data_IF_918364197713
#
_entry.id   IF_918364197713
#
_cell.length_a   1.000
_cell.length_b   1.000
_cell.length_c   1.000
_cell.angle_alpha   90.00
_cell.angle_beta   90.00
_cell.angle_gamma   90.00
#
_symmetry.space_group_name_H-M   'P 1'
#
loop_
_entity.id
_entity.type
_entity.pdbx_description
1 polymer ?
#
# COMPACT_ATOMS: atom_id res chain seq x y z
N UNK A 1 13.04 -8.11 4.62
CA UNK A 1 13.15 -7.00 5.41
C UNK A 1 12.56 -8.22 7.18
N UNK A 2 11.34 -8.87 6.68
CA UNK A 2 11.29 -9.24 8.06
C UNK A 2 12.04 -10.26 9.17
N UNK A 3 13.26 -10.96 8.52
CA UNK A 3 14.33 -11.07 9.29
C UNK A 3 15.48 -10.30 10.04
N UNK A 4 15.59 -9.32 9.06
CA UNK A 4 15.91 -8.28 9.56
C UNK A 4 16.19 -7.79 10.23
N UNK A 5 14.65 -7.03 10.24
CA UNK A 5 13.76 -6.40 11.46
C UNK A 5 13.85 -7.04 13.15
N UNK A 6 13.65 -8.51 12.71
CA UNK A 6 13.38 -9.28 14.03
C UNK A 6 14.93 -9.23 14.36
N UNK A 7 16.16 -9.72 13.05
CA UNK A 7 17.58 -9.76 14.36
C UNK A 7 17.45 -8.39 14.76
N UNK A 8 17.82 -7.11 14.79
CA UNK A 8 17.52 -5.91 14.69
C UNK A 8 16.95 -5.64 16.46
N UNK A 9 15.74 -6.77 16.32
CA UNK A 9 15.23 -5.80 17.63
C UNK A 9 15.72 -6.85 18.45
N UNK A 10 15.95 -7.75 18.45
CA UNK A 10 17.01 -8.88 19.07
C UNK A 10 18.21 -8.51 19.81
N UNK A 11 18.63 -7.72 19.29
CA UNK A 11 19.93 -6.48 19.40
C UNK A 11 19.34 -5.54 20.32
N UNK A 12 18.06 -5.28 20.35
CA UNK A 12 18.17 -4.23 20.53
C UNK A 12 18.33 -3.61 22.34
N UNK A 13 18.66 -2.85 22.81
CA UNK A 13 18.65 -2.44 24.10
C UNK A 13 17.18 -2.06 24.65
N UNK A 14 16.27 -1.81 24.28
CA UNK A 14 15.29 -1.64 24.65
C UNK A 14 14.63 -2.51 25.01
N UNK A 15 13.78 -3.42 26.15
CA UNK A 15 13.24 -4.69 26.76
C UNK A 15 11.96 -4.94 25.98
N UNK A 16 11.59 -3.50 25.41
CA UNK A 16 9.90 -3.92 24.55
C UNK A 16 10.32 -4.78 23.21
N UNK A 17 11.47 -3.53 22.41
CA UNK A 17 11.96 -4.50 21.23
C UNK A 17 12.30 -5.43 21.50
N UNK A 18 13.03 -6.32 22.36
CA UNK A 18 13.83 -7.31 22.30
C UNK A 18 12.51 -8.48 22.71
N UNK A 19 11.56 -7.98 23.26
CA UNK A 19 10.32 -8.76 23.57
C UNK A 19 9.64 -9.19 22.80
N UNK A 20 9.13 -8.06 21.48
CA UNK A 20 8.84 -7.92 19.77
C UNK A 20 9.60 -8.64 18.99
N UNK A 21 11.08 -8.53 19.01
CA UNK A 21 11.93 -9.54 18.18
C UNK A 21 12.13 -10.74 18.44
N UNK A 22 11.64 -11.28 20.23
CA UNK A 22 11.42 -12.69 20.42
C UNK A 22 9.95 -13.40 19.66
N UNK A 23 9.08 -12.74 19.69
CA UNK A 23 7.93 -12.79 19.47
C UNK A 23 7.65 -13.01 18.30
N UNK A 24 8.57 -12.13 17.14
CA UNK A 24 8.73 -12.34 15.73
C UNK A 24 9.54 -13.59 15.47
N UNK A 25 10.19 -14.02 16.40
CA UNK A 25 11.20 -15.48 16.25
C UNK A 25 10.73 -16.72 16.46
N UNK A 26 9.49 -16.80 17.41
CA UNK A 26 8.97 -17.31 17.86
C UNK A 26 7.91 -18.17 17.27
N UNK A 27 7.39 -17.36 17.06
CA UNK A 27 5.78 -17.03 16.06
C UNK A 27 6.24 -16.78 14.54
N UNK A 28 6.88 -17.90 13.69
CA UNK A 28 6.58 -17.63 12.12
C UNK A 28 6.00 -17.71 11.29
N UNK A 29 4.31 -18.16 11.81
CA UNK A 29 3.36 -18.31 11.54
C UNK A 29 2.05 -17.00 11.72
N UNK A 30 3.04 -16.08 12.40
CA UNK A 30 2.38 -14.37 12.22
C UNK A 30 3.16 -14.09 11.12
N UNK A 31 1.92 -13.03 9.76
CA UNK A 31 1.86 -12.18 9.18
C UNK A 31 2.51 -10.94 9.73
N UNK A 32 2.71 -10.38 8.81
CA UNK A 32 3.18 -9.16 9.02
C UNK A 32 2.97 -8.05 7.28
N UNK A 33 2.12 -7.28 7.97
CA UNK A 33 1.39 -6.38 6.71
C UNK A 33 1.56 -5.13 7.54
N UNK A 34 1.80 -4.03 6.18
CA UNK A 34 1.75 -2.77 6.52
C UNK A 34 0.78 -1.92 5.55
N UNK A 35 0.04 -1.01 6.09
CA UNK A 35 -1.38 -0.28 5.37
C UNK A 35 -0.83 1.18 6.08
N UNK A 36 -1.16 1.85 4.26
CA UNK A 36 -1.34 3.32 4.94
C UNK A 36 -2.96 3.47 4.87
N UNK A 37 -3.40 4.29 6.15
CA UNK A 37 -4.49 5.08 6.18
C UNK A 37 -4.23 6.08 5.86
N UNK A 38 -5.00 6.95 4.85
CA UNK A 38 -5.11 7.97 4.09
C UNK A 38 -6.34 9.03 4.24
N UNK A 39 -6.24 10.01 5.07
CA UNK A 39 -7.50 10.96 5.52
C UNK A 39 -7.69 12.25 5.34
N UNK A 40 -8.26 13.15 4.46
CA UNK A 40 -8.55 14.22 4.30
C UNK A 40 -9.16 14.74 5.98
N UNK A 41 -8.62 15.82 6.17
CA UNK A 41 -9.01 16.70 7.63
C UNK A 41 -10.25 17.62 7.01
N UNK A 42 -10.48 17.73 5.74
CA UNK A 42 -11.77 18.91 5.34
C UNK A 42 -11.36 18.30 3.86
N UNK A 43 -12.64 18.65 3.25
CA UNK A 43 -13.00 18.37 1.75
C UNK A 43 -11.62 18.65 0.94
N UNK A 44 -11.45 17.55 -0.58
CA UNK A 44 -10.30 17.96 -0.84
C UNK A 44 -11.03 18.56 -1.62
N UNK A 45 -10.68 19.57 -2.53
CA UNK A 45 -10.84 20.21 -3.49
C UNK A 45 -9.89 20.60 -4.81
N UNK A 46 -8.88 20.63 -4.44
CA UNK A 46 -7.68 20.68 -5.38
C UNK A 46 -6.25 19.52 -4.69
N UNK A 47 -5.43 19.28 -5.37
CA UNK A 47 -4.11 18.59 -4.78
C UNK A 47 -4.56 17.30 -4.68
N UNK A 48 -5.34 16.51 -5.65
CA UNK A 48 -5.55 15.15 -4.87
C UNK A 48 -5.27 14.09 -5.00
N UNK A 49 -5.37 13.02 -3.87
CA UNK A 49 -4.45 11.65 -3.61
C UNK A 49 -4.99 10.91 -5.03
N UNK A 50 -3.86 10.37 -5.75
CA UNK A 50 -4.15 9.75 -6.77
C UNK A 50 -3.38 8.12 -6.44
N UNK A 51 -4.26 7.42 -6.60
CA UNK A 51 -4.26 6.11 -6.29
C UNK A 51 -3.73 5.04 -7.83
N UNK A 52 -2.66 4.40 -8.24
CA UNK A 52 -2.11 3.52 -9.14
C UNK A 52 -2.72 1.71 -8.66
N UNK A 53 -3.57 1.74 -10.09
CA UNK A 53 -4.38 0.71 -10.21
C UNK A 53 -3.05 -0.97 -10.31
N UNK A 54 -2.66 -1.61 -9.00
CA UNK A 54 -1.67 -2.35 -9.15
C UNK A 54 -1.29 -3.31 -10.08
N UNK A 55 -2.31 -4.07 -10.50
CA UNK A 55 -2.33 -4.65 -11.84
C UNK A 55 -2.09 -3.97 -12.73
N UNK A 56 -2.00 -2.27 -13.19
CA UNK A 56 -1.49 -2.03 -14.37
C UNK A 56 0.16 -1.62 -14.37
N UNK A 57 0.69 -1.99 -12.95
CA UNK A 57 1.75 -1.57 -13.07
C UNK A 57 2.59 -3.01 -13.53
N UNK A 58 4.10 -2.54 -14.40
CA UNK A 58 5.05 -3.31 -14.56
C UNK A 58 6.31 -3.07 -13.46
N UNK A 59 7.38 -3.88 -13.46
CA UNK A 59 8.69 -3.94 -12.71
C UNK A 59 9.14 -2.89 -12.93
N UNK A 60 9.50 -2.38 -13.86
CA UNK A 60 9.91 -1.32 -14.30
C UNK A 60 9.55 -0.01 -14.15
N UNK A 61 8.50 0.20 -13.44
CA UNK A 61 8.18 1.48 -12.78
C UNK A 61 8.50 1.54 -11.61
N UNK A 62 9.24 0.66 -10.98
CA UNK A 62 9.35 0.78 -9.66
C UNK A 62 11.16 1.03 -10.00
N UNK A 63 11.15 1.98 -9.26
CA UNK A 63 12.24 2.87 -9.26
C UNK A 63 13.22 2.06 -8.54
N UNK A 64 14.45 1.31 -8.85
CA UNK A 64 15.81 1.01 -7.43
C UNK A 64 15.97 1.92 -7.03
N UNK A 65 15.96 2.93 -6.20
CA UNK A 65 16.57 3.91 -5.30
C UNK A 65 17.30 2.81 -4.25
N UNK A 66 18.87 3.07 -4.05
CA UNK A 66 19.71 2.15 -3.14
C UNK A 66 19.19 2.86 -1.61
N UNK A 67 18.23 3.54 -1.78
CA UNK A 67 18.03 3.94 -0.05
C UNK A 67 17.77 2.86 1.31
N UNK A 68 19.03 3.07 1.71
CA UNK A 68 19.76 2.55 2.67
C UNK A 68 18.51 3.46 3.83
N UNK A 69 17.28 2.63 4.50
CA UNK A 69 16.78 3.24 5.58
C UNK A 69 17.91 3.95 6.61
N UNK A 70 18.16 4.36 6.34
CA UNK A 70 19.44 4.69 8.04
C UNK A 70 18.74 4.90 9.11
N UNK A 71 16.96 4.93 9.23
CA UNK A 71 16.31 4.94 10.45
C UNK A 71 14.85 4.34 9.83
N UNK A 72 14.28 4.36 10.69
CA UNK A 72 12.85 3.73 10.71
C UNK A 72 11.94 4.48 9.58
N UNK A 73 12.49 5.83 9.44
CA UNK A 73 11.80 7.25 8.51
C UNK A 73 11.68 6.70 7.30
N UNK A 74 12.65 5.88 6.59
CA UNK A 74 12.83 6.38 5.26
C UNK A 74 12.86 4.49 4.31
N UNK A 75 11.54 4.22 4.43
CA UNK A 75 11.52 3.15 3.01
C UNK A 75 10.17 4.07 2.10
N UNK A 76 11.19 4.91 1.52
CA UNK A 76 10.49 5.56 -0.11
C UNK A 76 10.50 4.44 -0.90
N UNK A 77 9.84 3.95 -1.94
CA UNK A 77 9.98 3.29 -2.62
C UNK A 77 9.22 4.58 -3.98
N UNK A 78 10.48 4.77 -4.73
CA UNK A 78 10.22 5.83 -5.82
C UNK A 78 9.47 5.05 -7.14
N UNK A 79 8.53 5.08 -8.06
CA UNK A 79 7.73 5.14 -9.10
C UNK A 79 7.83 5.88 -9.89
N UNK A 80 8.32 5.20 -11.45
CA UNK A 80 8.32 6.07 -12.77
C UNK A 80 6.84 5.89 -13.46
N UNK A 81 6.68 7.19 -13.73
CA UNK A 81 5.56 7.44 -14.41
C UNK A 81 5.57 6.85 -15.66
N UNK A 82 4.68 5.77 -16.39
CA UNK A 82 4.62 5.24 -17.60
C UNK A 82 3.31 5.22 -18.51
N UNK A 83 3.37 5.24 -19.84
CA UNK A 83 1.82 5.25 -19.97
C UNK A 83 1.76 3.82 -19.78
N UNK A 84 0.48 3.90 -19.76
CA UNK A 84 -0.62 2.10 -19.34
C UNK A 84 -0.66 2.12 -17.77
N UNK A 85 -0.12 3.07 -16.96
CA UNK A 85 -0.75 2.82 -15.39
C UNK A 85 -2.25 3.71 -15.52
N UNK A 86 -2.95 2.96 -14.64
CA UNK A 86 -4.16 3.59 -14.28
C UNK A 86 -4.51 3.69 -13.11
N UNK A 87 -4.52 5.45 -12.95
CA UNK A 87 -4.33 6.24 -11.78
C UNK A 87 -5.88 6.46 -11.66
N UNK A 88 -6.27 6.83 -10.11
CA UNK A 88 -7.87 6.49 -10.02
C UNK A 88 -7.69 7.70 -8.80
N UNK A 89 -8.86 8.85 -8.55
CA UNK A 89 -8.99 9.39 -7.44
C UNK A 89 -10.33 9.59 -7.23
N UNK A 90 -10.87 10.50 -6.07
CA UNK A 90 -11.89 10.37 -5.84
C UNK A 90 -12.17 12.08 -5.72
N UNK A 91 -12.83 12.73 -6.44
CA UNK A 91 -13.06 14.02 -6.71
C UNK A 91 -14.11 14.23 -5.56
N UNK A 92 -13.67 15.18 -5.22
CA UNK A 92 -14.24 16.62 -3.71
C UNK A 92 -14.68 15.62 -2.51
N UNK A 93 -13.54 14.75 -2.46
CA UNK A 93 -13.13 13.65 -1.38
C UNK A 93 -13.72 14.31 -0.22
N UNK A 94 -14.73 14.00 0.51
CA UNK A 94 -15.01 14.76 2.03
C UNK A 94 -14.01 13.90 3.49
N UNK A 95 -14.36 14.56 4.13
CA UNK A 95 -12.69 14.26 5.15
C UNK A 95 -13.31 12.60 6.04
N UNK A 96 -14.47 12.20 5.93
CA UNK A 96 -15.16 11.02 6.50
C UNK A 96 -14.94 9.79 5.30
N UNK A 97 -14.51 10.16 3.95
CA UNK A 97 -14.05 9.19 2.89
C UNK A 97 -12.67 9.00 3.18
N UNK A 98 -12.11 7.41 3.97
CA UNK A 98 -10.90 7.51 4.20
C UNK A 98 -10.39 6.38 2.69
N UNK A 99 -9.16 6.49 2.62
CA UNK A 99 -8.41 5.39 1.74
C UNK A 99 -7.86 4.53 2.76
N UNK A 100 -7.45 3.22 2.72
CA UNK A 100 -7.01 2.33 3.10
C UNK A 100 -6.16 1.57 2.34
N UNK A 101 -5.02 0.98 1.83
CA UNK A 101 -4.11 0.59 0.89
C UNK A 101 -2.71 -0.43 1.60
N UNK A 102 -2.50 -0.81 0.80
CA UNK A 102 -1.54 -1.97 1.24
C UNK A 102 -0.06 -1.39 0.52
N UNK A 103 1.25 -1.14 1.75
CA UNK A 103 2.08 -1.16 1.59
C UNK A 103 3.10 -2.16 1.60
N UNK A 104 2.62 -3.33 2.46
CA UNK A 104 4.24 -4.19 2.79
C UNK A 104 3.02 -5.77 2.89
N UNK A 105 3.68 -7.11 2.26
CA UNK A 105 2.93 -8.27 2.13
C UNK A 105 4.05 -9.01 2.37
N UNK A 106 4.34 -9.78 3.36
CA UNK A 106 4.96 -10.73 4.15
C UNK A 106 5.23 -11.90 3.56
N UNK A 107 3.31 -12.26 3.21
CA UNK A 107 3.23 -13.41 2.15
C UNK A 107 4.06 -13.70 0.39
N UNK A 108 4.94 -12.58 0.03
CA UNK A 108 5.11 -12.34 -1.06
C UNK A 108 6.22 -13.04 -1.36
N UNK A 109 6.41 -13.62 -2.72
CA UNK A 109 7.43 -14.96 -1.99
C UNK A 109 8.57 -14.44 -3.04
N UNK A 110 8.33 -13.59 -3.83
CA UNK A 110 9.35 -13.24 -4.88
C UNK A 110 10.57 -12.31 -4.17
N UNK A 111 10.05 -11.15 -3.86
CA UNK A 111 10.88 -9.83 -2.99
C UNK A 111 10.90 -10.00 -1.56
N UNK A 112 9.66 -10.67 -0.54
CA UNK A 112 9.81 -10.93 0.87
C UNK A 112 9.55 -9.18 0.70
N UNK A 113 8.97 -8.29 0.21
CA UNK A 113 8.29 -6.96 0.08
C UNK A 113 6.60 -6.95 -0.09
N UNK A 114 6.48 -7.64 -1.18
CA UNK A 114 4.93 -7.76 -1.49
C UNK A 114 4.48 -6.32 -2.30
N UNK A 115 3.21 -6.48 -1.98
CA UNK A 115 2.31 -5.36 -2.44
C UNK A 115 2.91 -3.81 -1.76
N UNK A 116 3.33 -2.73 -3.17
CA UNK A 116 3.64 -1.05 -2.65
C UNK A 116 2.70 -0.48 -3.63
N UNK A 117 1.34 -0.24 -2.82
CA UNK A 117 0.33 0.44 -4.11
C UNK A 117 1.13 2.18 -4.17
N UNK A 118 1.49 2.33 -5.60
CA UNK A 118 1.94 3.83 -5.60
C UNK A 118 0.60 4.37 -5.48
N UNK A 119 1.12 5.63 -5.26
CA UNK A 119 0.12 6.69 -4.81
C UNK A 119 1.14 8.65 -4.91
N UNK A 120 0.32 9.76 -5.35
CA UNK A 120 0.64 11.13 -5.16
C UNK A 120 0.07 11.77 -5.12
N UNK A 121 0.34 13.01 -4.90
CA UNK A 121 -0.61 13.83 -4.88
C UNK A 121 -0.45 14.75 -6.27
N UNK A 122 -1.20 14.96 -7.15
CA UNK A 122 -1.31 15.49 -8.07
C UNK A 122 -2.30 16.78 -8.71
N UNK A 123 -2.17 17.86 -9.46
CA UNK A 123 -2.75 19.18 -9.89
C UNK A 123 -3.47 18.72 -11.03
N UNK A 124 -5.08 19.05 -10.98
CA UNK A 124 -5.58 18.95 -12.33
C UNK A 124 -5.63 20.26 -13.02
N UNK A 125 -5.23 20.27 -14.48
CA UNK A 125 -4.97 21.06 -15.23
C UNK A 125 -5.67 22.59 -15.20
N UNK A 126 -5.06 23.35 -15.05
CA UNK A 126 -5.94 24.76 -14.87
C UNK A 126 -5.91 25.58 -13.44
N UNK A 127 -5.36 24.56 -12.62
CA UNK A 127 -5.09 25.08 -11.52
C UNK A 127 -3.92 25.05 -11.13
N UNK A 128 -3.48 26.47 -10.97
CA UNK A 128 -2.64 27.24 -10.85
C UNK A 128 -2.72 28.00 -9.00
N UNK A 129 -3.51 27.73 -8.40
CA UNK A 129 -3.64 28.63 -6.84
C UNK A 129 -2.63 27.42 -6.08
N UNK A 130 -2.40 28.03 -4.66
CA UNK A 130 -1.55 27.47 -3.96
C UNK A 130 -2.50 26.32 -3.72
N UNK A 131 -1.54 25.08 -2.84
CA UNK A 131 -2.81 24.16 -2.71
C UNK A 131 -3.01 24.41 -1.48
N UNK A 132 -4.61 23.84 -1.42
CA UNK A 132 -5.17 24.24 0.12
C UNK A 132 -5.62 22.70 1.05
N UNK A 133 -5.32 21.90 0.36
CA UNK A 133 -5.57 20.88 0.70
C UNK A 133 -5.07 20.28 1.99
N UNK A 134 -5.29 19.67 3.26
CA UNK A 134 -5.18 19.12 4.27
C UNK A 134 -5.58 17.84 4.62
N UNK A 135 -4.38 17.01 4.83
CA UNK A 135 -5.01 15.50 5.19
C UNK A 135 -3.40 15.02 6.10
N UNK A 136 -4.03 13.55 6.41
CA UNK A 136 -2.87 13.02 7.34
C UNK A 136 -2.96 11.68 6.42
N UNK A 137 -1.38 11.20 6.87
CA UNK A 137 -1.29 9.10 6.55
C UNK A 137 -0.21 9.15 7.78
N UNK A 138 -1.53 7.80 8.21
CA UNK A 138 -1.18 7.15 9.64
C UNK A 138 -0.70 5.28 8.12
N UNK A 139 0.57 5.35 9.00
CA UNK A 139 1.27 3.81 8.49
C UNK A 139 0.72 2.36 9.80
N UNK A 140 0.10 1.80 9.61
CA UNK A 140 -0.33 0.32 10.70
C UNK A 140 0.95 -0.38 10.05
N UNK A 141 1.24 -1.32 10.95
CA UNK A 141 1.72 -2.40 10.99
C UNK A 141 0.86 -3.40 11.89
N UNK A 142 0.51 -4.40 11.28
CA UNK A 142 -0.51 -5.12 11.76
C UNK A 142 0.39 -6.45 11.65
N UNK A 143 0.09 -7.16 12.61
CA UNK A 143 0.64 -8.55 12.80
C UNK A 143 -0.54 -9.33 13.15
N UNK A 144 -0.55 -10.40 12.40
CA UNK A 144 -1.56 -11.10 12.46
C UNK A 144 -1.83 -12.48 12.15
N UNK A 145 -2.17 -13.21 13.02
CA UNK A 145 -2.22 -14.98 12.66
C UNK A 145 -2.47 -15.01 10.60
N UNK A 146 -1.45 -16.25 10.21
CA UNK A 146 -1.15 -15.92 8.81
C UNK A 146 -2.87 -16.65 8.70
N UNK A 147 -3.36 -16.24 7.85
CA UNK A 147 -4.89 -16.42 7.77
C UNK A 147 -5.08 -18.07 7.02
N UNK A 148 -5.27 -19.48 7.96
CA UNK A 148 -5.51 -20.59 7.41
C UNK A 148 -5.56 -20.73 5.70
N UNK A 149 -5.43 -20.34 4.77
CA UNK A 149 -6.18 -21.00 3.70
C UNK A 149 -7.60 -19.97 3.82
N UNK A 150 -7.84 -18.78 3.02
CA UNK A 150 -8.69 -18.25 2.53
C UNK A 150 -8.83 -19.16 1.11
N UNK A 151 -9.96 -19.63 1.14
CA UNK A 151 -10.18 -20.36 -0.34
C UNK A 151 -10.27 -18.77 -1.23
N UNK A 152 -9.89 -19.13 -2.57
CA UNK A 152 -9.64 -17.93 -3.49
C UNK A 152 -10.89 -17.14 -3.17
N UNK A 153 -10.67 -15.78 -3.39
CA UNK A 153 -11.77 -15.36 -2.96
C UNK A 153 -12.75 -15.28 -4.17
N UNK A 154 -14.01 -15.86 -3.58
CA UNK A 154 -15.06 -16.05 -4.37
C UNK A 154 -15.16 -15.75 -5.42
N UNK A 155 -15.16 -16.07 -6.73
CA UNK A 155 -14.82 -14.83 -7.95
C UNK A 155 -16.30 -13.75 -7.71
N UNK A 156 -16.20 -12.30 -7.32
CA UNK A 156 -17.05 -11.61 -7.00
C UNK A 156 -18.26 -11.35 -7.90
N UNK A 157 -19.36 -11.69 -7.54
CA UNK A 157 -20.43 -11.43 -8.54
C UNK A 157 -20.39 -10.77 -9.55
N UNK A 158 -19.82 -9.74 -9.79
CA UNK A 158 -19.26 -9.06 -10.55
C UNK A 158 -18.62 -9.26 -11.72
N UNK A 159 -18.02 -10.35 -11.34
CA UNK A 159 -17.61 -10.85 -12.73
C UNK A 159 -18.09 -11.78 -13.61
N UNK A 160 -19.48 -12.25 -13.30
CA UNK A 160 -20.15 -12.86 -13.89
C UNK A 160 -20.93 -12.09 -14.80
N UNK A 161 -21.51 -10.76 -14.69
CA UNK A 161 -21.84 -9.97 -15.83
C UNK A 161 -21.01 -9.20 -17.03
N UNK A 162 -19.08 -9.86 -17.18
CA UNK A 162 -19.06 -9.59 -18.30
C UNK A 162 -18.86 -10.70 -19.28
N UNK A 163 -19.27 -11.94 -18.81
CA UNK A 163 -19.17 -13.06 -19.45
C UNK A 163 -20.39 -12.96 -20.24
N UNK A 164 -21.97 -12.39 -19.99
CA UNK A 164 -23.18 -12.61 -20.35
C UNK A 164 -23.52 -11.67 -21.33
N UNK A 165 -22.23 -10.71 -21.57
CA UNK A 165 -22.81 -9.50 -22.77
C UNK A 165 -22.30 -10.08 -23.60
N UNK A 166 -21.16 -10.42 -24.12
CA UNK A 166 -20.56 -11.33 -25.37
C UNK A 166 -21.11 -12.61 -26.13
N UNK A 167 -22.49 -12.92 -25.73
CA UNK A 167 -23.33 -14.05 -26.71
C UNK A 167 -25.10 -13.34 -26.90
N UNK A 168 -24.66 -12.09 -27.05
CA UNK A 168 -26.09 -11.26 -27.75
C UNK A 168 -25.86 -10.92 -29.06
N UNK A 169 -24.60 -10.44 -29.34
CA UNK A 169 -24.12 -10.27 -30.89
C UNK A 169 -23.47 -11.39 -31.56
N UNK A 170 -23.52 -12.18 -32.17
CA UNK A 170 -23.07 -13.16 -33.15
C UNK A 170 -24.15 -13.76 -33.81
#
# INVERSE_FOLDING_TARGET
MKKQIRDSFLKAGLAAEYVFGKKLRDRQDLQVVMLNVWRPIRQVEDNHLGICKWGSLVKEDALNMDIEPKNGDSALQAWRYREGQEWYYLSNQQADEVYVFLQHDDRAKEDGHGINVPHASFKLQGHNQPSTRMSFEAKIIAIIDRPTVVSPPARGKISKWKSSFKSAFT
#
